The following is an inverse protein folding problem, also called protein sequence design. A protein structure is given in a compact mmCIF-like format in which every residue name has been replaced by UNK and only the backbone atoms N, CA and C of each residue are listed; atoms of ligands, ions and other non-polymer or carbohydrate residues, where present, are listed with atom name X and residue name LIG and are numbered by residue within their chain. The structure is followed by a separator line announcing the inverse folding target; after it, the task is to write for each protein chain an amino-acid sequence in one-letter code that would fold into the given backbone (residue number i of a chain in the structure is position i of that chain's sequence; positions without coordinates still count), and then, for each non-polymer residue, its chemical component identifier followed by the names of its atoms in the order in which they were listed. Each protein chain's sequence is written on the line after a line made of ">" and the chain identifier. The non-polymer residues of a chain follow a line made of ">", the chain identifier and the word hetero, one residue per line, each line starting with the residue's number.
data_IF_156067085609
#
_entry.id   IF_156067085609
#
_cell.length_a   1.000
_cell.length_b   1.000
_cell.length_c   1.000
_cell.angle_alpha   90.00
_cell.angle_beta   90.00
_cell.angle_gamma   90.00
#
_symmetry.space_group_name_H-M   'P 1'
#
loop_
_entity.id
_entity.type
_entity.pdbx_description
1 polymer ?
#
# COMPACT_ATOMS: atom_id res chain seq x y z
N UNK A 1 -4.94 3.15 -26.42
CA UNK A 1 -6.42 2.54 -25.91
C UNK A 1 -5.94 1.14 -25.08
N UNK A 2 -5.19 0.32 -25.86
CA UNK A 2 -4.98 -1.08 -25.12
C UNK A 2 -4.08 -0.98 -23.90
N UNK A 3 -3.16 0.13 -23.71
CA UNK A 3 -2.49 0.38 -22.60
C UNK A 3 -3.23 1.03 -21.52
N UNK A 4 -4.29 1.86 -20.93
CA UNK A 4 -5.29 2.09 -20.53
C UNK A 4 -5.94 0.91 -19.92
N UNK A 5 -6.49 0.14 -20.60
CA UNK A 5 -7.30 -1.08 -20.69
C UNK A 5 -6.23 -1.85 -19.77
N UNK A 6 -5.35 -2.58 -19.89
CA UNK A 6 -4.19 -2.89 -19.62
C UNK A 6 -3.86 -2.49 -17.91
N UNK A 7 -3.47 -1.38 -17.82
CA UNK A 7 -3.19 -0.61 -16.54
C UNK A 7 -4.55 -1.24 -15.46
N UNK A 8 -5.90 -0.32 -16.58
CA UNK A 8 -7.43 -0.10 -15.44
C UNK A 8 -7.28 -1.81 -15.05
N UNK A 9 -6.72 -2.89 -16.13
CA UNK A 9 -6.98 -4.33 -15.65
C UNK A 9 -5.97 -4.56 -14.48
N UNK A 10 -4.74 -4.15 -14.01
CA UNK A 10 -4.05 -4.59 -13.48
C UNK A 10 -4.22 -4.55 -12.23
N UNK A 11 -5.05 -2.76 -12.07
CA UNK A 11 -5.69 -2.30 -11.11
C UNK A 11 -6.30 -3.22 -10.30
N UNK A 12 -7.35 -3.45 -11.36
CA UNK A 12 -8.36 -4.43 -11.38
C UNK A 12 -8.37 -5.54 -10.33
N UNK A 13 -7.02 -6.33 -11.18
CA UNK A 13 -6.83 -7.62 -10.67
C UNK A 13 -6.42 -7.33 -9.38
N UNK A 14 -5.41 -6.62 -9.01
CA UNK A 14 -5.57 -6.00 -7.13
C UNK A 14 -6.65 -6.09 -6.84
N UNK A 15 -7.27 -5.64 -6.86
CA UNK A 15 -9.23 -5.35 -6.15
C UNK A 15 -8.95 -6.58 -6.19
N UNK A 16 -9.37 -7.26 -7.12
CA UNK A 16 -9.93 -9.16 -6.61
C UNK A 16 -8.93 -10.01 -5.86
N UNK A 17 -7.55 -9.87 -5.91
CA UNK A 17 -7.63 -10.95 -5.01
C UNK A 17 -6.62 -10.04 -3.42
N UNK A 18 -7.06 -8.51 -3.05
CA UNK A 18 -6.98 -7.64 -1.89
C UNK A 18 -5.63 -7.75 -1.46
N UNK A 19 -5.41 -8.21 0.31
CA UNK A 19 -4.22 -7.50 0.66
C UNK A 19 -2.66 -8.62 0.17
N UNK A 20 -3.57 -10.06 -0.08
CA UNK A 20 -2.09 -10.90 -0.97
C UNK A 20 -1.81 -10.53 -2.24
N UNK A 21 -2.31 -9.56 -3.16
CA UNK A 21 -2.34 -8.85 -4.36
C UNK A 21 -0.94 -7.73 -4.04
N UNK A 22 -1.43 -6.91 -3.16
CA UNK A 22 -0.81 -5.85 -2.61
C UNK A 22 0.86 -6.21 -1.85
N UNK A 23 0.54 -7.22 -1.17
CA UNK A 23 2.01 -8.14 -0.50
C UNK A 23 3.14 -8.60 -1.44
N UNK A 24 2.37 -9.08 -2.45
CA UNK A 24 3.06 -9.59 -4.33
C UNK A 24 3.36 -8.04 -4.73
N UNK A 25 3.19 -7.24 -5.03
CA UNK A 25 3.46 -6.32 -5.71
C UNK A 25 4.69 -5.63 -4.70
N UNK A 26 4.61 -5.54 -3.35
CA UNK A 26 5.66 -5.23 -2.72
C UNK A 26 6.26 -5.89 -2.83
N UNK A 27 6.86 -6.87 -3.32
CA UNK A 27 7.45 -8.12 -3.03
C UNK A 27 7.54 -9.03 -2.04
N UNK A 28 6.73 -8.97 -1.32
CA UNK A 28 6.58 -9.71 0.39
C UNK A 28 6.63 -10.93 0.31
N UNK A 29 7.19 -11.78 1.04
CA UNK A 29 7.45 -13.34 1.34
C UNK A 29 6.04 -13.16 2.31
N UNK A 30 5.79 -14.84 2.16
CA UNK A 30 4.65 -15.00 2.85
C UNK A 30 5.43 -15.98 4.12
N UNK A 31 4.89 -15.64 5.27
CA UNK A 31 5.70 -16.22 6.52
C UNK A 31 4.68 -17.68 6.54
N UNK A 32 5.15 -18.74 6.55
CA UNK A 32 4.97 -20.33 6.78
C UNK A 32 5.79 -20.71 8.11
N UNK A 33 5.20 -21.14 9.47
CA UNK A 33 5.75 -21.77 10.24
C UNK A 33 6.78 -22.89 9.60
N UNK A 34 6.73 -23.36 9.01
CA UNK A 34 7.15 -24.95 8.92
C UNK A 34 8.60 -24.17 8.23
N UNK A 35 9.10 -23.26 7.64
CA UNK A 35 9.93 -22.80 6.68
C UNK A 35 10.53 -21.22 7.23
N UNK A 36 9.85 -21.00 8.71
CA UNK A 36 10.34 -19.89 9.70
C UNK A 36 11.84 -19.91 10.13
N UNK A 37 11.96 -18.51 10.12
CA UNK A 37 13.80 -18.57 10.67
C UNK A 37 12.53 -18.11 12.37
N UNK A 38 13.63 -18.31 13.45
CA UNK A 38 12.85 -18.18 14.64
C UNK A 38 12.33 -16.43 15.18
N UNK A 39 13.01 -15.72 14.54
CA UNK A 39 12.62 -14.17 14.42
C UNK A 39 11.30 -14.12 13.88
N UNK A 40 10.65 -15.04 12.49
CA UNK A 40 9.84 -16.00 11.90
C UNK A 40 8.50 -16.58 12.42
N UNK A 41 8.81 -16.92 13.23
CA UNK A 41 8.12 -17.99 13.76
C UNK A 41 8.08 -17.34 15.25
N UNK A 42 8.73 -15.95 15.87
CA UNK A 42 8.09 -15.56 17.09
C UNK A 42 7.23 -14.86 16.50
N UNK A 43 7.49 -13.76 15.20
CA UNK A 43 6.14 -13.02 14.71
C UNK A 43 5.17 -13.42 14.62
N UNK A 44 5.04 -14.73 14.10
CA UNK A 44 4.08 -15.54 13.81
C UNK A 44 3.38 -15.76 14.86
N UNK A 45 3.88 -16.55 16.14
CA UNK A 45 3.22 -16.92 17.44
C UNK A 45 2.53 -15.02 17.95
N UNK A 46 3.12 -13.89 18.02
CA UNK A 46 2.37 -12.62 18.57
C UNK A 46 1.10 -12.39 17.83
N UNK A 47 1.23 -12.89 16.13
CA UNK A 47 0.13 -12.16 15.15
C UNK A 47 -1.26 -13.31 15.53
N UNK A 48 -0.83 -14.49 15.79
CA UNK A 48 -1.59 -15.27 16.38
C UNK A 48 -2.66 -14.76 17.96
N UNK A 49 -1.55 -14.51 19.15
CA UNK A 49 -1.76 -13.69 19.99
C UNK A 49 -2.62 -13.29 20.54
N UNK A 50 -2.38 -11.67 19.33
CA UNK A 50 -3.10 -10.56 18.87
C UNK A 50 -4.30 -10.80 18.71
N UNK A 51 -4.55 -12.11 16.98
CA UNK A 51 -5.86 -12.04 16.68
C UNK A 51 -6.84 -12.61 17.35
N UNK A 52 -6.02 -13.24 18.58
CA UNK A 52 -7.18 -14.17 19.71
C UNK A 52 -7.58 -12.93 20.36
N UNK A 53 -6.91 -12.09 20.60
CA UNK A 53 -6.89 -11.02 22.06
C UNK A 53 -8.18 -9.82 21.29
N UNK A 54 -7.96 -10.14 19.97
CA UNK A 54 -8.98 -9.22 19.38
C UNK A 54 -10.51 -9.71 18.69
N UNK A 55 -10.04 -10.84 19.04
CA UNK A 55 -11.01 -11.93 18.65
C UNK A 55 -11.37 -11.86 16.88
N UNK A 56 -10.08 -11.67 15.97
CA UNK A 56 -10.30 -11.67 14.88
C UNK A 56 -9.61 -13.28 14.31
N UNK A 57 -10.08 -13.31 13.15
CA UNK A 57 -9.42 -14.30 12.60
C UNK A 57 -7.93 -14.59 12.00
N UNK A 58 -6.84 -14.89 12.46
CA UNK A 58 -5.15 -14.57 12.18
C UNK A 58 -5.10 -14.43 10.10
N UNK A 59 -5.02 -13.30 10.42
CA UNK A 59 -4.41 -12.70 8.77
C UNK A 59 -3.45 -13.36 8.51
N UNK A 60 -2.58 -13.85 7.73
CA UNK A 60 -2.03 -14.25 6.24
C UNK A 60 -0.70 -13.28 6.69
N UNK A 61 0.39 -13.73 7.27
CA UNK A 61 1.44 -12.89 7.40
C UNK A 61 2.39 -12.70 6.43
N UNK A 62 3.06 -11.80 6.25
CA UNK A 62 3.97 -11.66 4.92
C UNK A 62 5.38 -10.93 5.72
N UNK A 63 6.49 -11.20 5.28
CA UNK A 63 7.58 -10.26 5.07
C UNK A 63 8.22 -9.01 3.77
N UNK A 64 8.84 -7.73 4.06
CA UNK A 64 9.51 -7.11 3.69
C UNK A 64 10.82 -7.76 3.37
N UNK A 65 11.50 -8.54 3.16
CA UNK A 65 12.79 -9.02 3.56
C UNK A 65 13.95 -8.40 2.99
N UNK A 66 13.43 -6.35 1.90
CA UNK A 66 14.80 -5.04 1.96
C UNK A 66 14.70 -4.35 2.31
N UNK A 67 13.39 -4.23 3.46
CA UNK A 67 13.12 -3.04 4.19
C UNK A 67 13.51 -3.39 5.91
N UNK A 68 14.45 -2.18 5.73
CA UNK A 68 15.24 -2.68 6.91
C UNK A 68 14.72 -1.87 8.24
N UNK A 69 13.96 -0.77 7.93
CA UNK A 69 13.29 0.12 8.87
C UNK A 69 11.55 -0.60 9.64
N UNK A 70 11.82 -0.16 11.14
CA UNK A 70 10.93 -1.07 12.02
C UNK A 70 9.60 -0.50 11.53
N UNK A 71 8.51 -1.18 11.01
CA UNK A 71 7.30 -1.02 10.56
C UNK A 71 6.35 -2.29 10.36
N UNK A 72 5.39 -1.92 10.10
CA UNK A 72 4.14 -2.87 9.89
C UNK A 72 2.92 -2.44 9.35
N UNK A 73 2.34 -3.05 8.28
CA UNK A 73 1.23 -2.72 7.12
C UNK A 73 0.27 -3.56 7.47
N UNK A 74 -1.05 -2.77 7.15
CA UNK A 74 -2.18 -4.06 7.26
C UNK A 74 -2.75 -3.36 5.83
N UNK A 75 -3.68 -4.52 5.19
CA UNK A 75 -3.85 -4.15 3.59
C UNK A 75 -4.81 -5.63 3.57
N UNK A 76 -5.75 -4.99 2.70
CA UNK A 76 -6.89 -5.63 2.48
C UNK A 76 -8.26 -4.62 1.57
N UNK A 77 -9.04 -5.59 1.18
CA UNK A 77 -10.38 -5.06 0.85
C UNK A 77 -11.65 -5.39 1.53
N UNK A 78 -11.25 -6.29 2.02
CA UNK A 78 -12.85 -7.34 2.91
C UNK A 78 -11.59 -7.82 4.19
N UNK A 79 -12.56 -7.90 5.03
CA UNK A 79 -12.41 -8.79 6.46
C UNK A 79 -11.50 -10.22 5.78
N UNK A 80 -11.95 -11.18 5.20
CA UNK A 80 -11.48 -11.97 4.76
C UNK A 80 -10.08 -11.79 3.80
N UNK A 81 -9.70 -10.97 3.32
CA UNK A 81 -8.59 -11.06 2.30
C UNK A 81 -7.34 -10.02 2.72
N UNK A 82 -7.81 -9.41 4.04
CA UNK A 82 -6.83 -8.89 5.06
C UNK A 82 -5.37 -9.21 5.21
N UNK A 83 -4.40 -8.95 5.33
CA UNK A 83 -3.01 -9.32 5.77
C UNK A 83 -1.97 -8.66 6.23
N UNK A 84 -1.30 -8.80 6.90
CA UNK A 84 -0.25 -8.08 7.62
C UNK A 84 1.23 -8.26 6.90
N UNK A 85 1.66 -7.16 6.78
CA UNK A 85 3.18 -7.09 6.45
C UNK A 85 3.84 -6.87 6.77
N UNK A 86 5.26 -7.18 7.81
CA UNK A 86 6.13 -6.77 8.71
C UNK A 86 7.50 -6.80 7.71
N UNK A 87 8.39 -5.45 8.41
CA UNK A 87 9.27 -5.25 7.92
C UNK A 87 10.33 -6.35 8.29
N UNK A 88 11.53 -6.40 7.59
CA UNK A 88 12.27 -7.12 8.34
C UNK A 88 12.73 -6.49 9.53
N UNK A 89 13.03 -5.13 9.52
CA UNK A 89 13.72 -4.54 10.28
C UNK A 89 13.09 -4.65 11.75
N UNK A 90 11.90 -4.80 11.45
CA UNK A 90 10.36 -5.06 12.89
C UNK A 90 11.16 -6.64 13.39
N UNK A 91 11.18 -7.59 12.54
CA UNK A 91 11.26 -8.76 13.25
C UNK A 91 12.76 -9.14 13.75
N UNK A 92 13.45 -8.22 13.46
CA UNK A 92 15.20 -8.33 13.77
C UNK A 92 15.49 -6.75 15.35
N UNK A 93 14.53 -5.71 15.33
CA UNK A 93 15.06 -5.34 16.61
C UNK A 93 13.69 -5.06 17.12
N UNK A 94 12.39 -5.49 17.27
CA UNK A 94 11.54 -5.71 18.30
C UNK A 94 11.52 -7.02 19.08
N UNK A 95 11.77 -6.84 20.43
CA UNK A 95 11.45 -7.50 21.04
C UNK A 95 9.80 -8.14 20.75
N UNK A 96 9.24 -9.08 21.99
CA UNK A 96 7.78 -9.99 21.67
C UNK A 96 6.90 -9.02 22.32
N UNK A 97 7.34 -7.72 22.91
CA UNK A 97 6.42 -7.03 23.74
C UNK A 97 6.02 -6.11 23.12
N UNK A 98 7.23 -5.79 22.14
CA UNK A 98 7.37 -4.51 21.32
C UNK A 98 6.26 -4.30 19.87
N UNK A 99 6.79 -5.70 19.43
CA UNK A 99 6.25 -6.43 18.30
C UNK A 99 4.42 -6.70 18.28
N UNK A 100 4.57 -6.97 19.64
CA UNK A 100 2.73 -7.27 20.23
C UNK A 100 2.34 -5.47 19.97
N UNK A 101 2.84 -4.51 20.56
CA UNK A 101 1.82 -3.28 20.38
C UNK A 101 2.40 -2.82 19.07
N UNK A 102 3.07 -3.11 18.23
CA UNK A 102 3.18 -2.44 16.90
C UNK A 102 2.03 -3.36 16.14
N UNK A 103 1.73 -4.94 16.25
CA UNK A 103 0.67 -5.38 15.57
C UNK A 103 -0.74 -5.15 16.68
N UNK A 104 -0.77 -4.83 18.00
CA UNK A 104 -2.10 -4.45 18.07
C UNK A 104 -2.75 -3.14 17.68
N UNK A 105 -1.58 -2.33 17.61
CA UNK A 105 -1.90 -0.97 16.65
C UNK A 105 -2.86 -1.34 15.48
N UNK A 106 -1.87 -2.22 14.71
CA UNK A 106 -2.64 -2.83 13.31
C UNK A 106 -4.12 -3.37 13.30
N UNK A 107 -3.72 -4.08 14.34
CA UNK A 107 -5.47 -5.48 14.62
C UNK A 107 -6.33 -4.03 14.92
N UNK A 108 -6.17 -2.50 15.96
CA UNK A 108 -6.78 -1.81 15.70
C UNK A 108 -7.54 -1.33 14.23
N UNK A 109 -6.54 -0.85 13.58
CA UNK A 109 -7.03 -0.45 12.28
C UNK A 109 -7.92 -1.25 11.58
N UNK A 110 -7.86 -2.84 11.90
CA UNK A 110 -8.24 -3.93 10.83
C UNK A 110 -9.82 -3.50 11.46
N UNK A 111 -10.36 -3.40 13.20
CA UNK A 111 -11.79 -2.75 13.30
C UNK A 111 -12.07 -1.91 13.16
N UNK A 112 -11.45 -0.98 13.20
CA UNK A 112 -11.73 0.34 12.83
C UNK A 112 -12.25 0.43 11.14
N UNK A 113 -12.01 -0.60 10.53
CA UNK A 113 -12.32 -0.58 8.92
C UNK A 113 -11.11 0.62 8.40
N UNK A 114 -10.43 1.03 9.19
CA UNK A 114 -9.21 1.93 8.55
C UNK A 114 -8.61 0.92 7.42
N UNK A 115 -8.13 0.19 7.88
CA UNK A 115 -6.70 -0.43 6.99
C UNK A 115 -7.27 -1.07 5.67
N UNK A 116 -8.87 -1.14 5.46
CA UNK A 116 -9.38 -0.97 4.27
C UNK A 116 -9.18 0.13 3.58
N UNK A 117 -9.91 1.00 4.15
CA UNK A 117 -10.04 2.54 3.60
C UNK A 117 -8.71 3.23 3.25
N UNK A 118 -7.10 2.54 4.10
CA UNK A 118 -5.95 2.96 3.66
C UNK A 118 -5.49 2.33 2.34
N UNK A 119 -6.02 1.09 2.11
CA UNK A 119 -5.76 0.32 1.34
C UNK A 119 -6.01 0.71 -0.22
N UNK A 120 -7.29 1.08 0.13
CA UNK A 120 -8.21 1.73 -1.38
C UNK A 120 -7.53 3.21 -1.74
N UNK A 121 -6.86 4.05 -0.71
CA UNK A 121 -6.55 5.27 -0.66
C UNK A 121 -5.18 4.92 -1.30
N UNK A 122 -3.99 3.81 -0.88
CA UNK A 122 -2.68 3.39 -1.62
C UNK A 122 -3.25 3.12 -3.07
N UNK A 123 -4.27 2.28 -3.19
CA UNK A 123 -4.38 1.49 -5.27
C UNK A 123 -5.08 3.33 -5.80
N UNK A 124 -5.32 4.19 -5.02
CA UNK A 124 -6.21 5.03 -6.09
C UNK A 124 -4.81 5.88 -6.30
N UNK A 125 -4.22 5.83 -5.37
CA UNK A 125 -2.93 6.87 -5.35
C UNK A 125 -1.66 6.27 -6.32
N UNK A 126 -1.73 5.47 -6.28
CA UNK A 126 -0.52 4.21 -7.30
C UNK A 126 -1.29 4.08 -8.45
N UNK A 127 -2.88 3.78 -8.85
CA UNK A 127 -2.91 3.97 -10.11
C UNK A 127 -2.87 5.50 -10.96
N UNK A 128 -3.29 6.71 -10.10
CA UNK A 128 -2.87 7.94 -10.73
C UNK A 128 -1.47 8.54 -10.55
N UNK A 129 -0.83 8.06 -9.95
CA UNK A 129 0.98 7.82 -10.28
C UNK A 129 1.34 7.11 -11.42
N UNK A 130 0.85 6.26 -11.66
CA UNK A 130 1.09 5.47 -12.84
C UNK A 130 0.28 5.90 -14.00
N UNK A 131 -0.90 6.41 -14.17
CA UNK A 131 -1.25 7.61 -15.68
C UNK A 131 -0.48 9.06 -15.56
N UNK A 132 -0.07 9.17 -14.17
CA UNK A 132 0.43 10.48 -14.35
C UNK A 132 2.09 10.05 -15.40
N UNK A 133 2.89 9.13 -14.92
CA UNK A 133 4.15 8.93 -15.47
C UNK A 133 3.57 8.18 -16.90
N UNK A 134 2.73 8.20 -17.16
CA UNK A 134 2.37 7.57 -18.91
C UNK A 134 1.93 8.58 -19.85
N UNK A 135 1.39 9.01 -19.08
CA UNK A 135 0.91 10.94 -19.55
C UNK A 135 2.51 11.37 -19.91
N UNK A 136 3.36 12.02 -19.12
CA UNK A 136 4.90 12.22 -18.75
C UNK A 136 5.79 11.38 -20.20
N UNK A 137 5.02 10.46 -20.23
CA UNK A 137 6.54 9.51 -21.08
C UNK A 137 5.38 9.57 -22.85
N UNK A 138 4.45 9.87 -22.59
CA UNK A 138 3.62 9.83 -23.74
C UNK A 138 4.66 11.36 -24.55
N UNK A 139 4.13 12.49 -23.53
CA UNK A 139 4.44 13.99 -24.14
C UNK A 139 5.89 13.73 -24.26
N UNK A 140 6.74 13.12 -23.49
CA UNK A 140 8.41 12.88 -24.08
C UNK A 140 8.58 12.11 -25.30
N UNK A 141 7.91 11.18 -25.59
CA UNK A 141 8.12 10.57 -26.98
C UNK A 141 7.63 11.43 -27.91
N UNK A 142 6.70 12.39 -27.83
CA UNK A 142 6.49 13.51 -28.76
C UNK A 142 7.46 14.92 -28.75
N UNK A 143 8.23 15.10 -28.27
CA UNK A 143 9.59 16.06 -27.87
C UNK A 143 10.65 15.84 -28.29
N UNK A 144 10.91 16.06 -29.32
CA UNK A 144 12.48 16.10 -30.18
C UNK A 144 12.61 17.60 -29.99
N UNK A 145 14.16 17.44 -29.24
CA UNK A 145 14.47 19.10 -28.74
C UNK A 145 15.25 19.09 -29.83
N UNK A 146 15.90 18.80 -30.92
CA UNK A 146 16.76 18.70 -32.01
C UNK A 146 16.05 19.06 -33.09
N UNK A 147 14.63 19.23 -32.93
CA UNK A 147 13.32 19.05 -34.36
C UNK A 147 13.58 20.50 -34.74
N UNK A 148 14.70 21.04 -36.06
CA UNK A 148 14.86 22.31 -36.43
C UNK A 148 13.45 22.90 -37.32
N UNK A 149 13.02 23.15 -37.29
CA UNK A 149 11.81 24.25 -38.55
C UNK A 149 10.84 23.27 -38.76
N UNK A 150 10.49 22.01 -38.29
CA UNK A 150 9.13 21.46 -39.29
C UNK A 150 8.77 20.71 -38.01
N UNK A 151 8.03 21.10 -36.76
CA UNK A 151 7.50 20.08 -35.91
C UNK A 151 6.39 19.24 -36.60
N UNK A 152 6.36 17.83 -36.69
CA UNK A 152 5.05 17.59 -37.15
C UNK A 152 4.15 16.75 -36.39
N UNK A 153 2.94 17.16 -37.16
CA UNK A 153 1.41 17.45 -36.87
C UNK A 153 1.02 16.37 -35.32
N UNK A 154 1.81 14.86 -35.79
CA UNK A 154 1.96 13.92 -34.80
C UNK A 154 2.69 14.19 -33.27
N UNK A 155 3.97 14.59 -33.62
CA UNK A 155 4.70 15.26 -32.35
C UNK A 155 3.82 15.69 -31.38
N UNK A 156 3.25 16.95 -31.93
CA UNK A 156 2.46 18.03 -31.46
C UNK A 156 1.11 16.86 -30.41
N UNK A 157 0.76 16.23 -31.15
CA UNK A 157 -0.51 15.63 -30.51
C UNK A 157 -0.12 15.20 -29.99
N UNK A 158 0.80 14.14 -29.66
CA UNK A 158 1.37 13.32 -28.45
C UNK A 158 1.96 14.39 -27.50
N UNK A 159 2.48 14.74 -28.04
CA UNK A 159 2.89 16.24 -26.61
C UNK A 159 1.60 16.67 -26.25
N UNK A 160 0.51 17.10 -26.59
CA UNK A 160 -0.88 17.38 -26.24
C UNK A 160 -1.56 16.39 -25.37
N UNK A 161 -1.90 15.43 -26.03
CA UNK A 161 -2.55 14.12 -25.37
C UNK A 161 -1.66 13.94 -24.11
N UNK A 162 -0.56 13.68 -24.14
CA UNK A 162 0.37 13.32 -23.01
C UNK A 162 0.30 14.41 -21.52
N UNK A 163 0.38 15.91 -22.43
CA UNK A 163 0.24 16.66 -21.17
C UNK A 163 -0.96 16.76 -20.37
N UNK A 164 -2.37 16.50 -21.04
CA UNK A 164 -3.61 16.15 -20.25
C UNK A 164 -3.57 15.15 -20.05
N UNK A 165 -3.21 14.01 -20.47
CA UNK A 165 -2.96 12.82 -18.97
C UNK A 165 -2.31 12.98 -17.76
N UNK A 166 -1.07 13.56 -18.45
CA UNK A 166 -0.05 13.79 -16.65
C UNK A 166 -0.80 15.07 -16.28
N UNK A 167 -1.68 15.96 -16.58
CA UNK A 167 -1.96 16.66 -15.58
C UNK A 167 -3.14 16.56 -15.13
N UNK A 168 -4.22 15.24 -15.36
CA UNK A 168 -5.06 15.10 -15.01
C UNK A 168 -5.02 13.83 -13.59
N UNK A 169 -3.65 13.22 -14.19
CA UNK A 169 -3.13 12.29 -12.83
C UNK A 169 -2.66 13.13 -11.75
N UNK A 170 -1.79 14.39 -12.26
CA UNK A 170 -1.26 15.17 -11.28
C UNK A 170 -2.39 15.04 -10.09
N UNK A 171 -3.63 16.40 -10.63
CA UNK A 171 -4.27 16.93 -10.15
C UNK A 171 -4.93 15.44 -9.16
N UNK A 172 -5.40 14.41 -10.11
CA UNK A 172 -5.89 13.25 -9.08
C UNK A 172 -4.90 12.71 -7.99
N UNK A 173 -3.49 13.14 -7.96
CA UNK A 173 -2.66 12.29 -6.58
C UNK A 173 -2.16 13.81 -5.88
N UNK A 174 -2.60 15.35 -6.14
CA UNK A 174 -2.85 16.27 -5.06
C UNK A 174 -4.22 15.80 -4.33
N UNK A 175 -5.28 15.68 -5.30
CA UNK A 175 -6.86 15.24 -4.55
C UNK A 175 -6.39 14.34 -3.58
N UNK A 176 -5.61 13.12 -3.45
CA UNK A 176 -5.55 12.11 -3.02
C UNK A 176 -4.90 12.10 -1.89
N UNK A 177 -3.51 13.01 -1.62
CA UNK A 177 -2.81 13.36 -0.39
C UNK A 177 -3.92 14.52 -0.18
N UNK A 178 -4.41 15.15 -0.11
CA UNK A 178 -5.52 16.59 0.74
C UNK A 178 -6.47 15.51 1.25
N UNK A 179 -7.14 14.48 0.54
CA UNK A 179 -7.89 13.40 1.10
C UNK A 179 -7.16 12.64 2.58
N UNK A 180 -6.42 12.04 2.01
CA UNK A 180 -5.50 11.48 3.52
C UNK A 180 -4.92 12.59 4.62
N UNK A 181 -4.34 13.78 3.67
CA UNK A 181 -4.52 14.79 5.09
C UNK A 181 -5.73 14.98 6.46
N UNK A 182 -6.55 15.42 5.43
CA UNK A 182 -8.16 15.33 6.24
C UNK A 182 -8.27 14.18 7.01
N UNK A 183 -8.76 13.16 6.26
CA UNK A 183 -9.02 12.00 6.82
C UNK A 183 -8.11 11.30 8.16
N UNK A 184 -6.69 11.25 8.17
CA UNK A 184 -5.75 10.75 8.90
C UNK A 184 -5.35 11.76 10.04
N UNK A 185 -5.68 13.41 9.92
CA UNK A 185 -5.10 14.16 11.42
C UNK A 185 -6.42 13.86 12.97
N UNK A 186 -7.09 13.60 12.19
CA UNK A 186 -8.33 13.52 13.70
C UNK A 186 -8.06 11.56 13.95
N UNK A 187 -8.12 10.63 12.96
CA UNK A 187 -8.10 9.55 13.66
C UNK A 187 -6.62 8.73 14.11
N UNK A 188 -5.93 9.28 13.88
CA UNK A 188 -4.35 8.19 14.38
C UNK A 188 -4.44 8.79 16.10
N UNK A 189 -4.78 10.37 16.36
CA UNK A 189 -4.60 10.10 17.98
C UNK A 189 -5.85 9.20 18.92
N UNK A 190 -6.62 9.09 18.12
CA UNK A 190 -7.92 7.99 18.93
C UNK A 190 -7.58 6.56 18.44
N UNK A 191 -6.78 6.27 17.76
CA UNK A 191 -6.08 4.63 17.65
C UNK A 191 -4.82 4.40 18.36
N UNK A 192 -4.45 5.24 18.93
CA UNK A 192 -3.47 5.38 19.67
C UNK A 192 -3.68 5.52 21.29
N UNK A 193 -4.90 5.90 21.74
CA UNK A 193 -5.28 5.82 22.88
C UNK A 193 -6.07 4.85 23.18
N UNK A 194 -6.60 4.28 22.37
CA UNK A 194 -7.21 2.61 22.28
C UNK A 194 -6.09 2.00 22.39
N UNK A 195 -5.16 1.97 21.60
CA UNK A 195 -4.05 0.72 22.04
C UNK A 195 -3.27 0.62 23.21
N UNK A 196 -3.41 2.17 23.96
CA UNK A 196 -2.75 2.44 25.32
C UNK A 196 -3.88 1.78 26.62
N UNK A 197 -4.36 1.86 25.83
CA UNK A 197 -5.71 1.62 27.16
C UNK A 197 -6.05 -0.18 26.85
N UNK A 198 -5.38 -0.97 25.88
CA UNK A 198 -5.24 -2.10 25.54
C UNK A 198 -4.08 -2.43 26.30
N UNK A 199 -2.76 -2.48 26.47
CA UNK A 199 -1.30 -2.81 26.82
C UNK A 199 -1.78 -2.61 28.07
N UNK A 200 -2.54 -1.31 28.79
CA UNK A 200 -2.07 -1.23 30.49
C UNK A 200 -3.50 -2.31 31.19
N UNK A 201 -4.47 -3.29 30.21
CA UNK A 201 -5.03 -4.00 30.76
C UNK A 201 -4.43 -5.57 30.61
#
# INVERSE_FOLDING_TARGET
>A
FFVLIWSVSAELYVLREGGHSLAKQLKARRLVFDESTPEESTALKVVEQVARSFAIDTPAVYVLPDEVGVNALTAGFRSQDIVIILTWGALQNLDELELYGLLSYEFNQILSGEAVENTKLKILYSGLTTFSQWGSKLAQAGYNPYATSYRNKFETIFVAIGGVIWLIGSLGILITRLIKYLTLSGRTFRNDLKTMRLMNN
#
